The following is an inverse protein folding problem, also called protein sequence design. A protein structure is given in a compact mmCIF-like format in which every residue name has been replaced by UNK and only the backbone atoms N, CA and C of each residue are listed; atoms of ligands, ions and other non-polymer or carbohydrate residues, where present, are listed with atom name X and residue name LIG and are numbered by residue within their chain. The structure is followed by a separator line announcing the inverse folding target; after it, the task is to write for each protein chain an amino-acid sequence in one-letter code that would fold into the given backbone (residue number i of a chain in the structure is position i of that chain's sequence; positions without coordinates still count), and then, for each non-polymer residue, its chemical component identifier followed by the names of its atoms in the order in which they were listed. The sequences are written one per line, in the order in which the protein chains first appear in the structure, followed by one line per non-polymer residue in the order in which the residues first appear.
data_IF_247628236149
#
_entry.id   IF_247628236149
#
_cell.length_a   1.000
_cell.length_b   1.000
_cell.length_c   1.000
_cell.angle_alpha   90.00
_cell.angle_beta   90.00
_cell.angle_gamma   90.00
#
_symmetry.space_group_name_H-M   'P 1'
#
loop_
_entity.id
_entity.type
_entity.pdbx_description
1 polymer ?
#
# COMPACT_ATOMS: atom_id res chain seq x y z
N UNK A 1 -46.29 -54.77 -42.25
CA UNK A 1 -45.67 -55.19 -40.87
C UNK A 1 -44.31 -54.69 -41.11
N UNK A 2 -43.73 -54.04 -42.09
CA UNK A 2 -42.04 -53.73 -42.97
C UNK A 2 -42.34 -52.75 -42.03
N UNK A 3 -42.89 -51.85 -42.41
CA UNK A 3 -43.69 -50.32 -42.06
C UNK A 3 -43.53 -50.08 -40.64
N UNK A 4 -43.88 -50.60 -39.70
CA UNK A 4 -43.93 -50.46 -38.27
C UNK A 4 -42.69 -50.57 -37.51
N UNK A 5 -41.80 -51.38 -38.15
CA UNK A 5 -40.78 -51.65 -37.33
C UNK A 5 -39.70 -50.55 -37.99
N UNK A 6 -39.53 -49.88 -39.19
CA UNK A 6 -39.29 -48.95 -39.84
C UNK A 6 -39.42 -47.66 -38.64
N UNK A 7 -40.44 -47.33 -38.44
CA UNK A 7 -40.94 -45.87 -37.75
C UNK A 7 -40.09 -45.95 -36.13
N UNK A 8 -40.30 -47.14 -35.92
CA UNK A 8 -40.24 -47.50 -34.16
C UNK A 8 -38.43 -47.95 -34.18
N UNK A 9 -37.79 -47.95 -35.16
CA UNK A 9 -36.32 -48.18 -34.69
C UNK A 9 -36.38 -46.46 -34.86
N UNK A 10 -36.56 -45.63 -36.03
CA UNK A 10 -36.58 -44.64 -36.14
C UNK A 10 -36.77 -43.52 -35.28
N UNK A 11 -37.99 -43.91 -34.06
CA UNK A 11 -38.30 -42.82 -33.20
C UNK A 11 -37.40 -43.39 -31.99
N UNK A 12 -37.01 -44.66 -31.83
CA UNK A 12 -36.14 -45.38 -31.06
C UNK A 12 -34.98 -44.50 -30.88
N UNK A 13 -33.96 -44.35 -32.28
CA UNK A 13 -33.17 -43.64 -32.56
C UNK A 13 -32.85 -42.18 -32.12
N UNK A 14 -33.90 -41.58 -32.53
CA UNK A 14 -34.32 -40.35 -32.42
C UNK A 14 -34.55 -40.17 -30.93
N UNK A 15 -35.19 -40.89 -30.34
CA UNK A 15 -35.71 -40.82 -28.50
C UNK A 15 -33.63 -40.96 -27.82
N UNK A 16 -32.65 -41.50 -28.56
CA UNK A 16 -31.99 -41.78 -28.02
C UNK A 16 -31.08 -40.78 -28.66
N UNK A 17 -30.98 -40.38 -29.49
CA UNK A 17 -30.06 -39.01 -30.06
C UNK A 17 -30.66 -37.48 -29.75
N UNK A 18 -32.16 -37.29 -29.52
CA UNK A 18 -32.53 -36.08 -28.66
C UNK A 18 -31.75 -35.76 -27.49
N UNK A 19 -31.74 -36.62 -26.66
CA UNK A 19 -30.96 -36.29 -25.20
C UNK A 19 -29.13 -36.37 -25.47
N UNK A 20 -28.88 -37.15 -26.29
CA UNK A 20 -27.48 -36.72 -26.49
C UNK A 20 -27.10 -35.16 -27.45
N UNK A 21 -28.17 -34.37 -28.09
CA UNK A 21 -28.22 -33.27 -29.11
C UNK A 21 -28.59 -32.22 -27.63
N UNK A 22 -29.38 -32.63 -26.67
CA UNK A 22 -29.94 -31.72 -25.39
C UNK A 22 -29.59 -31.92 -24.48
N UNK A 23 -28.63 -33.08 -24.07
CA UNK A 23 -27.84 -33.20 -22.87
C UNK A 23 -26.94 -32.26 -22.96
N UNK A 24 -26.69 -31.67 -21.76
CA UNK A 24 -26.22 -29.80 -21.79
C UNK A 24 -24.79 -31.05 -22.19
N UNK A 25 -24.20 -30.30 -23.42
CA UNK A 25 -22.35 -30.31 -23.32
C UNK A 25 -22.79 -28.84 -22.82
N UNK A 26 -21.64 -29.05 -21.69
CA UNK A 26 -21.23 -28.15 -21.12
C UNK A 26 -19.98 -27.45 -22.13
N UNK A 27 -20.42 -26.14 -22.60
CA UNK A 27 -19.67 -25.70 -23.82
C UNK A 27 -18.89 -24.78 -23.29
N UNK A 28 -18.13 -23.65 -23.82
CA UNK A 28 -17.25 -23.39 -23.00
C UNK A 28 -17.71 -22.41 -22.76
N UNK A 29 -19.45 -21.54 -22.56
CA UNK A 29 -19.95 -20.57 -22.08
C UNK A 29 -20.08 -21.10 -20.67
N UNK A 30 -20.99 -22.66 -20.70
CA UNK A 30 -21.29 -22.63 -19.34
C UNK A 30 -20.35 -22.84 -18.19
N UNK A 31 -19.01 -23.32 -18.67
CA UNK A 31 -17.80 -23.55 -17.68
C UNK A 31 -17.72 -22.50 -17.03
N UNK A 32 -17.82 -21.53 -18.55
CA UNK A 32 -17.12 -19.94 -17.62
C UNK A 32 -18.11 -19.62 -16.52
N UNK A 33 -19.45 -19.42 -16.82
CA UNK A 33 -20.92 -19.05 -16.28
C UNK A 33 -20.70 -19.91 -15.08
N UNK A 34 -20.28 -21.00 -14.78
CA UNK A 34 -20.07 -21.58 -13.81
C UNK A 34 -19.23 -21.20 -12.84
N UNK A 35 -17.72 -21.43 -13.17
CA UNK A 35 -16.50 -20.10 -12.41
C UNK A 35 -17.35 -19.32 -12.32
N UNK A 36 -17.76 -17.99 -12.98
CA UNK A 36 -18.55 -16.76 -12.41
C UNK A 36 -19.45 -16.80 -11.25
N UNK A 37 -20.67 -18.14 -11.04
CA UNK A 37 -21.21 -18.37 -10.47
C UNK A 37 -20.76 -18.42 -8.81
N UNK A 38 -19.62 -19.49 -8.95
CA UNK A 38 -18.43 -20.00 -7.94
C UNK A 38 -18.07 -18.58 -7.57
N UNK A 39 -17.29 -17.60 -8.44
CA UNK A 39 -17.26 -15.81 -7.34
C UNK A 39 -18.32 -15.10 -7.04
N UNK A 40 -19.33 -15.25 -7.44
CA UNK A 40 -20.27 -14.87 -7.11
C UNK A 40 -21.05 -15.04 -5.50
N UNK A 41 -21.42 -16.54 -5.40
CA UNK A 41 -21.48 -17.41 -4.44
C UNK A 41 -20.57 -17.60 -3.51
N UNK A 42 -19.45 -16.89 -3.47
CA UNK A 42 -18.30 -17.34 -2.77
C UNK A 42 -17.81 -18.97 -2.04
N UNK A 43 -18.08 -19.55 -3.63
CA UNK A 43 -17.41 -20.66 -3.31
C UNK A 43 -15.95 -20.83 -3.50
N UNK A 44 -15.57 -20.74 -2.62
CA UNK A 44 -14.05 -20.77 -2.58
C UNK A 44 -13.05 -21.78 -2.71
N UNK A 45 -14.27 -22.95 -2.71
CA UNK A 45 -13.83 -24.42 -2.92
C UNK A 45 -13.48 -24.37 -4.69
N UNK A 46 -14.48 -24.30 -5.41
CA UNK A 46 -14.34 -24.12 -6.57
C UNK A 46 -13.62 -23.08 -7.34
N UNK A 47 -13.52 -22.17 -6.87
CA UNK A 47 -12.79 -20.93 -7.18
C UNK A 47 -11.62 -21.45 -7.21
N UNK A 48 -10.87 -21.64 -5.95
CA UNK A 48 -9.38 -22.62 -5.95
C UNK A 48 -8.84 -23.51 -6.90
N UNK A 49 -10.38 -24.40 -7.19
CA UNK A 49 -9.60 -25.22 -8.35
C UNK A 49 -9.25 -25.07 -9.52
N UNK A 50 -10.23 -23.47 -9.75
CA UNK A 50 -9.80 -22.48 -11.42
C UNK A 50 -8.99 -22.17 -11.19
N UNK A 51 -8.30 -21.44 -10.34
CA UNK A 51 -7.37 -20.49 -9.84
C UNK A 51 -6.34 -21.06 -10.34
N UNK A 52 -5.09 -19.93 -10.96
CA UNK A 52 -3.82 -20.39 -11.01
C UNK A 52 -3.32 -20.21 -9.47
N UNK A 53 -1.99 -20.92 -9.28
CA UNK A 53 -1.17 -20.96 -7.99
C UNK A 53 -1.02 -19.32 -7.89
N UNK A 54 -1.18 -18.98 -6.26
CA UNK A 54 -0.84 -18.05 -6.11
C UNK A 54 0.62 -18.33 -5.32
N UNK A 55 1.50 -17.16 -4.87
CA UNK A 55 2.55 -17.22 -3.87
C UNK A 55 2.00 -17.13 -2.36
N UNK A 56 0.80 -16.66 -2.56
CA UNK A 56 -0.40 -16.55 -0.83
C UNK A 56 -1.82 -16.73 -1.41
N UNK A 57 -2.33 -17.81 -0.96
CA UNK A 57 -4.05 -17.74 -0.59
C UNK A 57 -4.17 -17.90 1.07
N UNK A 58 -3.60 -17.04 1.67
CA UNK A 58 -4.10 -16.89 2.85
C UNK A 58 -5.44 -15.91 3.27
N UNK A 59 -5.33 -14.82 2.24
CA UNK A 59 -6.65 -13.68 2.04
C UNK A 59 -7.47 -14.69 1.31
N UNK A 60 -7.84 -15.67 0.95
CA UNK A 60 -8.86 -16.40 -0.04
C UNK A 60 -9.65 -17.34 1.15
N UNK A 61 -10.34 -16.82 1.84
CA UNK A 61 -11.06 -17.43 2.87
C UNK A 61 -12.50 -16.82 3.07
N UNK A 62 -13.41 -17.63 3.48
CA UNK A 62 -14.50 -17.35 3.77
C UNK A 62 -15.04 -16.01 4.94
N UNK A 63 -14.28 -16.04 5.67
CA UNK A 63 -14.59 -14.95 6.76
C UNK A 63 -14.17 -13.24 6.46
N UNK A 64 -13.14 -13.44 5.34
CA UNK A 64 -13.03 -12.53 4.81
C UNK A 64 -13.78 -12.18 3.71
N UNK A 65 -13.87 -13.20 2.84
CA UNK A 65 -15.38 -12.43 1.45
C UNK A 65 -16.62 -12.36 2.34
N UNK A 66 -17.27 -12.56 3.50
CA UNK A 66 -18.19 -12.30 4.18
C UNK A 66 -18.04 -10.32 4.81
N UNK A 67 -16.79 -9.90 5.06
CA UNK A 67 -16.56 -8.87 5.51
C UNK A 67 -16.57 -7.90 4.51
N UNK A 68 -16.56 -8.56 3.04
CA UNK A 68 -16.20 -7.65 1.87
C UNK A 68 -17.25 -6.97 1.91
N UNK A 69 -17.04 -5.52 1.23
CA UNK A 69 -18.47 -4.80 0.37
C UNK A 69 -18.13 -5.12 -0.95
N UNK A 70 -19.46 -4.23 -1.76
CA UNK A 70 -19.72 -4.37 -3.17
C UNK A 70 -19.05 -5.60 -3.84
N UNK A 71 -18.65 -6.64 -3.49
CA UNK A 71 -18.56 -8.19 -3.78
C UNK A 71 -19.28 -8.16 -5.16
N UNK A 72 -18.50 -8.93 -6.17
CA UNK A 72 -19.02 -9.23 -7.62
C UNK A 72 -20.49 -9.71 -7.33
N UNK A 73 -21.13 -9.28 -7.84
CA UNK A 73 -22.82 -9.78 -7.78
C UNK A 73 -23.48 -9.87 -8.74
N UNK A 74 -22.96 -9.69 -10.04
CA UNK A 74 -23.23 -9.85 -11.42
C UNK A 74 -22.48 -10.15 -12.58
N UNK A 75 -23.09 -10.78 -13.73
CA UNK A 75 -22.04 -11.21 -14.76
C UNK A 75 -23.14 -11.35 -15.90
N UNK A 76 -22.07 -10.56 -17.39
CA UNK A 76 -23.21 -11.35 -18.48
C UNK A 76 -22.13 -11.67 -19.76
N UNK A 77 -22.44 -12.95 -20.13
CA UNK A 77 -21.29 -13.42 -21.36
C UNK A 77 -21.31 -12.63 -22.63
N UNK A 78 -20.59 -11.78 -23.03
CA UNK A 78 -20.57 -10.96 -24.05
C UNK A 78 -20.57 -11.48 -25.25
N UNK A 79 -19.31 -12.52 -25.42
CA UNK A 79 -18.74 -13.00 -26.17
C UNK A 79 -18.31 -14.83 -26.31
N UNK A 80 -18.66 -15.27 -27.27
CA UNK A 80 -17.85 -16.76 -27.19
C UNK A 80 -17.48 -17.07 -28.56
N UNK A 81 -15.75 -16.71 -28.22
CA UNK A 81 -15.40 -17.69 -29.69
C UNK A 81 -14.52 -18.71 -29.53
N UNK A 82 -14.68 -19.72 -30.55
CA UNK A 82 -14.37 -21.09 -30.65
C UNK A 82 -13.26 -21.38 -31.82
N UNK A 83 -12.12 -21.55 -31.40
CA UNK A 83 -11.12 -22.31 -32.63
C UNK A 83 -10.23 -23.19 -32.50
N UNK A 84 -10.26 -24.18 -33.14
CA UNK A 84 -9.01 -25.07 -32.72
C UNK A 84 -9.26 -25.51 -31.74
N UNK A 85 -9.70 -26.48 -31.06
CA UNK A 85 -10.52 -26.58 -29.79
C UNK A 85 -9.87 -25.92 -28.44
N UNK A 86 -9.84 -24.63 -28.50
CA UNK A 86 -9.31 -23.57 -27.69
C UNK A 86 -10.41 -22.28 -27.84
N UNK A 87 -10.85 -22.12 -26.75
CA UNK A 87 -12.60 -21.05 -26.67
C UNK A 87 -11.92 -19.53 -25.87
N UNK A 88 -12.39 -18.84 -26.20
CA UNK A 88 -11.93 -17.19 -25.23
C UNK A 88 -14.10 -16.89 -25.42
N UNK A 89 -13.78 -17.21 -24.12
CA UNK A 89 -15.44 -16.78 -23.23
C UNK A 89 -15.20 -14.86 -22.68
N UNK A 90 -15.74 -13.64 -23.28
CA UNK A 90 -15.27 -12.49 -22.22
C UNK A 90 -16.90 -12.12 -21.88
N UNK A 91 -16.75 -12.02 -20.40
CA UNK A 91 -17.76 -11.57 -19.63
C UNK A 91 -17.35 -9.63 -19.24
N UNK A 92 -18.60 -9.39 -19.44
CA UNK A 92 -18.77 -8.15 -18.30
C UNK A 92 -18.70 -8.35 -17.30
N UNK A 93 -18.45 -7.62 -16.32
CA UNK A 93 -18.10 -7.93 -14.93
C UNK A 93 -19.38 -6.67 -13.73
N UNK A 94 -20.35 -6.70 -12.98
CA UNK A 94 -20.20 -5.93 -12.10
C UNK A 94 -19.65 -6.05 -10.92
N UNK A 95 -20.13 -5.22 -9.87
CA UNK A 95 -19.54 -5.17 -8.31
C UNK A 95 -19.64 -3.93 -7.58
N UNK A 96 -20.80 -4.43 -7.14
CA UNK A 96 -21.45 -2.61 -6.62
C UNK A 96 -21.98 -1.73 -7.87
N UNK A 97 -21.20 -0.41 -7.60
CA UNK A 97 -20.96 0.24 -8.52
C UNK A 97 -20.16 -0.20 -9.66
N UNK A 98 -19.03 -0.49 -9.55
CA UNK A 98 -18.42 -0.80 -10.32
C UNK A 98 -18.59 -1.91 -11.48
N UNK A 99 -17.45 -1.83 -12.69
CA UNK A 99 -17.93 -2.61 -14.13
C UNK A 99 -16.45 -2.81 -14.13
N UNK A 100 -16.15 -3.99 -14.79
CA UNK A 100 -14.92 -4.28 -15.62
C UNK A 100 -15.21 -5.46 -16.55
N UNK A 101 -14.70 -6.18 -17.61
CA UNK A 101 -14.65 -7.15 -18.35
C UNK A 101 -13.37 -8.04 -18.44
N UNK A 102 -13.79 -9.64 -18.13
CA UNK A 102 -12.49 -10.29 -18.09
C UNK A 102 -13.03 -11.01 -19.35
N UNK A 103 -11.76 -11.64 -19.44
CA UNK A 103 -11.34 -12.91 -20.80
C UNK A 103 -11.10 -14.19 -20.31
N UNK A 104 -11.79 -15.34 -20.43
CA UNK A 104 -11.66 -16.33 -20.29
C UNK A 104 -11.32 -17.55 -20.95
N UNK A 105 -10.20 -18.32 -21.04
CA UNK A 105 -9.41 -19.44 -22.08
C UNK A 105 -9.92 -20.65 -21.43
N UNK A 106 -10.21 -21.48 -22.15
CA UNK A 106 -10.68 -22.21 -22.32
C UNK A 106 -10.09 -23.87 -23.58
N UNK A 107 -9.63 -24.69 -22.85
CA UNK A 107 -8.88 -25.59 -23.76
C UNK A 107 -10.49 -27.10 -24.39
N UNK A 108 -10.40 -27.55 -24.91
CA UNK A 108 -10.82 -29.21 -25.40
C UNK A 108 -9.99 -30.09 -25.43
N UNK A 109 -10.37 -31.19 -24.58
CA UNK A 109 -9.84 -32.62 -24.59
C UNK A 109 -10.76 -33.01 -25.48
N UNK A 110 -10.51 -33.45 -26.31
CA UNK A 110 -11.31 -34.46 -27.65
C UNK A 110 -11.22 -36.44 -27.14
N UNK A 111 -12.65 -36.45 -27.26
CA UNK A 111 -12.41 -37.53 -26.51
C UNK A 111 -12.85 -38.50 -27.51
N UNK A 112 -12.91 -38.37 -29.12
CA UNK A 112 -12.94 -39.29 -29.95
C UNK A 112 -14.15 -38.59 -31.10
N UNK A 113 -14.19 -38.75 -32.43
CA UNK A 113 -15.36 -38.13 -33.46
C UNK A 113 -16.79 -38.48 -32.71
N UNK A 114 -17.02 -39.21 -32.09
CA UNK A 114 -18.68 -39.36 -31.48
C UNK A 114 -18.84 -38.71 -30.20
N UNK A 115 -17.51 -38.62 -29.46
CA UNK A 115 -17.86 -37.79 -28.25
C UNK A 115 -17.96 -36.36 -28.01
N UNK A 116 -18.77 -35.52 -27.20
CA UNK A 116 -18.77 -34.08 -27.04
C UNK A 116 -17.43 -33.92 -26.51
N UNK A 117 -16.81 -32.38 -27.02
CA UNK A 117 -15.37 -31.79 -26.62
C UNK A 117 -15.94 -31.91 -24.97
N UNK A 118 -15.09 -32.34 -24.11
CA UNK A 118 -14.99 -31.52 -22.42
C UNK A 118 -14.16 -30.56 -22.73
N UNK A 119 -14.88 -29.43 -22.02
CA UNK A 119 -13.72 -28.09 -22.51
C UNK A 119 -13.40 -27.90 -20.37
N UNK A 120 -12.61 -27.58 -20.60
CA UNK A 120 -11.95 -27.25 -19.41
C UNK A 120 -11.49 -25.84 -19.31
N UNK A 121 -11.51 -25.03 -18.15
CA UNK A 121 -10.90 -23.69 -17.99
C UNK A 121 -9.94 -23.75 -17.56
N UNK A 122 -8.87 -23.09 -18.25
CA UNK A 122 -7.50 -22.28 -18.37
C UNK A 122 -7.08 -21.79 -16.96
N UNK A 123 -6.25 -21.81 -15.89
CA UNK A 123 -6.24 -21.59 -14.58
C UNK A 123 -6.41 -20.08 -14.86
N UNK A 124 -7.35 -19.63 -14.04
CA UNK A 124 -7.71 -18.05 -14.20
C UNK A 124 -6.67 -17.84 -13.21
N UNK A 125 -6.14 -16.59 -13.49
CA UNK A 125 -5.44 -15.45 -12.65
C UNK A 125 -6.59 -14.51 -11.85
N UNK A 126 -6.00 -14.57 -10.19
CA UNK A 126 -7.10 -13.55 -9.95
C UNK A 126 -6.08 -12.47 -9.26
N UNK A 127 -6.86 -11.38 -9.05
CA UNK A 127 -6.46 -10.08 -8.70
C UNK A 127 -5.29 -10.28 -7.31
N UNK A 128 -4.21 -9.52 -7.52
CA UNK A 128 -3.26 -9.51 -6.51
C UNK A 128 -3.42 -8.66 -6.00
N UNK A 129 -3.27 -8.24 -4.39
CA UNK A 129 -2.75 -7.15 -3.61
C UNK A 129 -1.36 -7.11 -3.68
N UNK A 130 -0.48 -6.16 -4.00
CA UNK A 130 0.57 -6.19 -3.26
C UNK A 130 0.46 -4.94 -1.92
N UNK A 131 0.91 -4.98 -1.06
CA UNK A 131 0.55 -4.18 -0.33
C UNK A 131 2.37 -3.81 0.49
N UNK A 132 2.97 -2.95 0.51
CA UNK A 132 4.03 -2.35 0.82
C UNK A 132 4.00 -2.16 2.31
N UNK A 133 4.58 -3.15 3.43
CA UNK A 133 4.48 -2.95 4.49
C UNK A 133 5.47 -1.79 5.04
N UNK A 134 5.47 -0.75 5.89
CA UNK A 134 6.28 -0.05 6.73
C UNK A 134 7.21 -1.22 7.45
N UNK A 135 8.89 -1.33 7.60
CA UNK A 135 9.71 -2.38 8.15
C UNK A 135 8.75 -2.40 9.57
N UNK A 136 9.30 -3.90 10.17
CA UNK A 136 8.75 -3.73 11.32
C UNK A 136 7.46 -4.38 11.86
N UNK A 137 6.31 -4.16 10.85
CA UNK A 137 5.25 -4.48 11.21
C UNK A 137 5.01 -6.32 11.10
N UNK A 138 4.61 -6.76 11.36
CA UNK A 138 4.54 -8.09 11.63
C UNK A 138 3.21 -8.93 11.55
N UNK A 139 2.37 -7.87 11.70
CA UNK A 139 0.88 -8.65 11.43
C UNK A 139 0.04 -7.54 10.26
N UNK A 140 -0.62 -7.73 9.70
CA UNK A 140 -1.94 -7.15 9.13
C UNK A 140 -3.29 -8.16 9.65
N UNK A 141 -4.14 -6.54 9.09
CA UNK A 141 -5.59 -7.64 9.28
C UNK A 141 -6.35 -7.21 8.24
N UNK A 142 -7.37 -8.12 7.87
CA UNK A 142 -7.93 -7.10 6.09
C UNK A 142 -9.53 -8.25 6.72
N UNK A 143 -10.68 -6.89 6.91
CA UNK A 143 -11.51 -7.51 7.41
C UNK A 143 -11.52 -8.02 8.74
N UNK A 144 -10.44 -7.67 9.68
CA UNK A 144 -10.89 -8.42 11.15
C UNK A 144 -9.69 -9.34 11.18
N UNK A 145 -9.90 -9.79 10.10
CA UNK A 145 -9.06 -11.32 10.03
C UNK A 145 -7.15 -11.14 10.29
N UNK A 146 -6.68 -11.41 11.20
CA UNK A 146 -4.86 -11.54 11.57
C UNK A 146 -4.24 -12.62 10.63
N UNK A 147 -3.77 -11.51 9.55
CA UNK A 147 -2.62 -12.89 9.06
C UNK A 147 -0.88 -12.02 9.49
N UNK A 148 -0.47 -13.29 10.37
CA UNK A 148 1.05 -12.85 9.97
C UNK A 148 1.80 -12.61 8.47
N UNK A 149 2.59 -11.43 8.67
CA UNK A 149 3.51 -10.97 7.63
C UNK A 149 4.59 -12.22 7.41
N UNK A 150 5.03 -12.93 8.32
CA UNK A 150 6.11 -13.97 8.11
C UNK A 150 5.00 -15.40 7.24
N UNK A 151 3.85 -15.25 6.68
CA UNK A 151 3.11 -16.43 6.15
C UNK A 151 2.79 -15.99 4.43
N UNK A 152 3.14 -14.27 4.63
CA UNK A 152 2.55 -13.79 3.25
C UNK A 152 4.14 -13.47 2.29
N UNK A 153 5.31 -13.53 3.05
CA UNK A 153 6.08 -13.21 2.28
C UNK A 153 6.48 -14.19 1.27
N UNK A 154 6.92 -13.55 0.15
CA UNK A 154 6.95 -14.51 -1.09
C UNK A 154 9.07 -14.21 -0.89
N UNK A 155 9.83 -15.48 -0.98
CA UNK A 155 10.95 -15.66 0.05
C UNK A 155 11.75 -15.20 -1.46
N UNK A 156 12.26 -13.71 -1.97
CA UNK A 156 12.57 -13.42 -2.44
C UNK A 156 12.70 -11.69 -2.37
N UNK A 157 12.39 -11.15 -1.44
CA UNK A 157 12.71 -9.70 -1.22
C UNK A 157 13.34 -9.60 0.13
N UNK A 158 14.48 -9.60 0.33
CA UNK A 158 15.52 -8.90 1.65
C UNK A 158 15.24 -7.89 2.08
N UNK A 159 14.95 -6.95 1.28
CA UNK A 159 14.73 -5.08 2.06
C UNK A 159 13.55 -4.73 1.67
N UNK A 160 12.37 -5.41 1.18
CA UNK A 160 10.97 -4.62 1.13
C UNK A 160 10.29 -5.49 1.58
N UNK A 161 9.59 -5.30 2.86
CA UNK A 161 8.43 -5.98 3.62
C UNK A 161 7.08 -5.73 2.67
N UNK A 162 7.02 -6.32 1.09
CA UNK A 162 6.19 -6.62 0.52
C UNK A 162 5.04 -7.74 1.04
N UNK A 163 4.34 -7.54 0.89
CA UNK A 163 3.52 -9.05 0.69
C UNK A 163 2.42 -9.16 -0.27
N UNK A 164 2.05 -10.34 -0.84
CA UNK A 164 1.36 -10.70 -1.48
C UNK A 164 0.10 -10.99 -1.74
N UNK A 165 -1.00 -11.07 -2.02
CA UNK A 165 -2.48 -11.33 -1.64
C UNK A 165 -3.17 -11.50 -2.98
N UNK A 166 -3.82 -12.83 -2.55
CA UNK A 166 -5.25 -12.90 -4.06
C UNK A 166 -6.43 -12.88 -2.71
N UNK A 167 -6.87 -12.05 -4.13
CA UNK A 167 -8.45 -11.22 -3.28
C UNK A 167 -9.59 -11.26 -4.15
N UNK A 168 -10.95 -11.60 -4.15
CA UNK A 168 -11.73 -11.51 -4.76
C UNK A 168 -12.40 -9.96 -5.11
N UNK A 169 -12.63 -9.89 -6.70
CA UNK A 169 -13.77 -8.80 -6.37
C UNK A 169 -14.43 -8.06 -5.06
N UNK A 170 -14.39 -6.57 -5.01
CA UNK A 170 -15.03 -6.08 -3.80
C UNK A 170 -13.97 -5.38 -2.79
N UNK A 171 -14.38 -4.89 -2.00
CA UNK A 171 -14.32 -3.26 -1.37
C UNK A 171 -13.44 -4.43 0.21
N UNK A 172 -12.71 -3.86 0.63
CA UNK A 172 -12.04 -4.76 1.87
C UNK A 172 -11.43 -3.18 2.56
N UNK A 173 -11.62 -3.69 4.02
CA UNK A 173 -10.58 -2.30 5.08
C UNK A 173 -9.57 -3.41 5.55
N UNK A 174 -8.45 -2.73 5.09
CA UNK A 174 -6.93 -3.26 5.65
C UNK A 174 -6.60 -2.14 6.88
N UNK A 175 -5.99 -2.84 7.77
CA UNK A 175 -5.50 -2.57 9.02
C UNK A 175 -4.12 -2.71 9.68
N UNK A 176 -3.32 -2.17 10.16
CA UNK A 176 -2.30 -2.68 10.92
C UNK A 176 -2.75 -2.63 12.38
N UNK A 177 -2.87 -3.80 13.17
CA UNK A 177 -3.54 -3.87 14.29
C UNK A 177 -2.13 -3.96 15.40
N UNK A 178 -0.91 -3.97 15.12
CA UNK A 178 -0.19 -3.76 16.14
C UNK A 178 0.99 -3.03 15.81
N UNK A 179 0.69 -1.81 15.58
CA UNK A 179 1.55 -0.48 15.56
C UNK A 179 2.04 -0.01 16.92
N UNK A 180 3.81 0.49 17.04
CA UNK A 180 4.45 0.88 18.27
C UNK A 180 3.22 1.93 18.41
N UNK A 181 3.18 2.47 19.80
CA UNK A 181 2.52 3.38 20.28
C UNK A 181 3.14 4.87 19.71
N UNK A 182 4.16 4.69 19.05
CA UNK A 182 4.05 6.37 18.49
C UNK A 182 3.81 6.37 16.82
N UNK A 183 3.08 5.47 16.36
CA UNK A 183 2.41 5.29 15.52
C UNK A 183 0.68 5.03 15.20
N UNK A 184 0.12 5.39 14.37
CA UNK A 184 -1.07 5.17 14.23
C UNK A 184 -1.15 4.92 12.68
N UNK A 185 -2.19 3.94 12.00
CA UNK A 185 -2.32 3.78 10.83
C UNK A 185 -3.83 4.25 10.51
N UNK A 186 -4.13 4.82 9.17
CA UNK A 186 -5.64 4.94 9.09
C UNK A 186 -5.55 3.91 9.00
N UNK A 187 -7.72 3.41 9.07
CA UNK A 187 -7.92 2.30 8.21
C UNK A 187 -8.27 2.46 6.57
N UNK A 188 -7.32 1.51 5.82
CA UNK A 188 -7.24 1.99 4.84
C UNK A 188 -8.43 0.85 3.89
N UNK A 189 -9.56 1.53 3.17
CA UNK A 189 -10.41 0.85 1.76
C UNK A 189 -9.58 0.63 0.91
N UNK A 190 -9.64 -0.28 0.22
CA UNK A 190 -9.13 -0.92 -0.40
C UNK A 190 -10.01 -1.79 -1.31
N UNK A 191 -10.37 -1.17 -2.67
CA UNK A 191 -11.02 -1.58 -3.99
C UNK A 191 -10.26 -2.57 -5.04
N UNK A 192 -11.00 -3.86 -4.87
CA UNK A 192 -10.26 -4.76 -5.91
C UNK A 192 -11.48 -4.64 -6.78
N UNK A 193 -11.30 -4.10 -8.49
CA UNK A 193 -12.02 -3.71 -9.38
C UNK A 193 -12.81 -5.41 -9.55
N UNK A 194 -13.62 -5.25 -10.58
CA UNK A 194 -13.88 -6.42 -11.00
C UNK A 194 -13.79 -6.49 -12.28
N UNK A 195 -12.31 -7.16 -12.19
CA UNK A 195 -11.73 -7.97 -13.72
C UNK A 195 -10.55 -9.12 -12.55
N UNK A 196 -10.77 -9.69 -13.89
CA UNK A 196 -9.83 -11.35 -13.73
C UNK A 196 -8.88 -11.29 -14.58
N UNK A 197 -7.38 -11.78 -14.11
CA UNK A 197 -6.20 -11.33 -14.86
C UNK A 197 -5.50 -10.74 -14.13
N UNK A 198 -4.27 -11.17 -14.16
CA UNK A 198 -3.05 -10.09 -13.50
C UNK A 198 -2.90 -9.29 -13.66
N UNK A 199 -4.04 -8.95 -12.36
CA UNK A 199 -3.57 -7.46 -12.00
C UNK A 199 -2.86 -7.33 -10.50
N UNK A 200 -1.49 -6.29 -10.52
CA UNK A 200 -1.51 -6.05 -8.70
C UNK A 200 -1.96 -4.68 -8.68
N UNK A 201 -2.71 -4.93 -7.73
CA UNK A 201 -3.42 -3.39 -7.03
C UNK A 201 -2.42 -2.86 -5.77
N UNK A 202 -1.44 -1.99 -6.81
CA UNK A 202 -0.63 -1.56 -4.95
C UNK A 202 -0.67 -0.92 -3.87
N UNK A 203 -0.77 -1.00 -2.90
CA UNK A 203 -1.30 -0.45 -1.60
C UNK A 203 0.18 -0.03 -1.26
N UNK A 204 0.62 0.98 -1.64
CA UNK A 204 2.06 2.10 -1.33
C UNK A 204 1.95 2.40 -0.14
N UNK A 205 0.79 3.20 0.32
CA UNK A 205 -0.14 4.20 1.39
C UNK A 205 -0.59 3.68 2.56
N UNK A 206 -0.30 2.33 3.07
CA UNK A 206 -0.96 2.15 4.46
C UNK A 206 0.08 3.74 5.40
N UNK A 207 -0.08 4.28 5.22
CA UNK A 207 0.61 5.84 5.65
C UNK A 207 0.82 5.43 6.75
N UNK A 208 1.56 4.83 8.02
CA UNK A 208 1.56 5.16 8.82
C UNK A 208 2.21 6.59 9.17
N UNK A 209 1.39 7.52 10.32
CA UNK A 209 1.46 8.11 10.61
C UNK A 209 2.09 8.33 12.35
N UNK A 210 2.56 9.62 12.07
CA UNK A 210 2.53 9.85 14.17
C UNK A 210 1.54 9.86 14.81
N UNK A 211 1.64 9.61 16.00
CA UNK A 211 0.14 9.62 16.81
C UNK A 211 0.90 11.25 17.14
N UNK A 212 -0.58 12.08 17.98
CA UNK A 212 -0.90 13.23 18.42
C UNK A 212 0.39 13.45 18.84
N UNK A 213 0.89 12.42 20.18
CA UNK A 213 1.44 12.74 21.57
C UNK A 213 3.35 12.85 20.32
N UNK A 214 3.32 11.79 19.63
CA UNK A 214 4.41 12.21 19.06
C UNK A 214 4.47 13.19 17.83
N UNK A 215 4.11 13.59 17.49
CA UNK A 215 3.39 14.63 16.42
C UNK A 215 4.29 15.98 17.79
N UNK A 216 3.38 16.33 18.91
CA UNK A 216 3.97 17.08 19.78
C UNK A 216 5.37 17.21 20.37
N UNK A 217 5.72 15.74 20.35
CA UNK A 217 7.01 15.75 20.87
C UNK A 217 8.22 16.12 19.81
N UNK A 218 7.52 15.85 18.50
CA UNK A 218 8.77 16.31 17.22
C UNK A 218 8.65 17.95 17.27
N UNK A 219 7.03 18.63 17.31
CA UNK A 219 6.89 20.09 17.39
C UNK A 219 8.35 20.73 18.51
N UNK A 220 8.42 19.93 20.20
CA UNK A 220 8.75 20.35 21.39
C UNK A 220 10.13 20.38 20.71
N UNK A 221 10.96 19.48 20.16
CA UNK A 221 12.33 19.32 20.20
C UNK A 221 12.78 20.27 18.59
N UNK A 222 11.94 20.37 18.39
CA UNK A 222 11.93 21.88 17.10
C UNK A 222 12.03 23.22 18.04
N UNK A 223 10.93 23.26 18.37
CA UNK A 223 10.95 24.44 19.46
C UNK A 223 12.19 25.06 20.24
N UNK A 224 13.07 23.97 20.88
CA UNK A 224 13.37 24.33 21.98
C UNK A 224 14.90 24.29 20.68
N UNK A 225 14.91 23.75 19.92
CA UNK A 225 16.15 23.60 18.78
C UNK A 225 16.49 25.39 18.22
N UNK A 226 14.83 25.74 17.87
CA UNK A 226 14.58 27.12 17.64
C UNK A 226 14.95 28.29 19.01
N UNK A 227 14.86 27.70 20.14
CA UNK A 227 15.19 28.47 21.19
C UNK A 227 16.59 28.62 20.94
N UNK A 228 17.49 27.48 21.32
CA UNK A 228 19.06 27.77 21.12
C UNK A 228 19.46 28.77 20.09
N UNK A 229 18.70 28.78 18.53
CA UNK A 229 18.81 29.79 17.89
C UNK A 229 18.81 31.32 18.29
N UNK A 230 17.82 31.30 18.85
CA UNK A 230 17.66 33.06 19.31
C UNK A 230 18.23 33.44 20.16
N UNK A 231 18.86 32.30 21.13
CA UNK A 231 20.45 32.93 21.76
C UNK A 231 21.55 33.14 21.62
N UNK A 232 21.59 32.65 20.17
CA UNK A 232 22.83 33.26 19.45
C UNK A 232 22.47 34.63 19.04
N UNK A 233 24.04 35.25 19.13
CA UNK A 233 23.65 36.41 18.77
C UNK A 233 24.33 37.18 17.33
N UNK A 234 24.75 35.64 16.53
CA UNK A 234 24.87 35.93 15.18
C UNK A 234 23.89 36.78 13.83
N UNK A 235 24.44 36.69 13.29
CA UNK A 235 23.43 37.74 12.42
C UNK A 235 23.07 36.02 11.19
N UNK A 236 23.71 35.33 11.34
CA UNK A 236 23.29 33.80 10.73
C UNK A 236 24.17 32.98 11.76
N UNK A 237 23.30 32.55 12.57
CA UNK A 237 23.76 31.83 13.23
C UNK A 237 23.88 30.12 12.34
N UNK A 238 25.31 29.26 13.54
CA UNK A 238 25.15 27.78 12.67
C UNK A 238 24.24 27.48 13.18
N UNK A 239 24.10 26.07 12.05
CA UNK A 239 22.95 25.20 12.31
C UNK A 239 21.62 25.57 12.86
N UNK A 240 21.31 26.92 12.25
CA UNK A 240 20.07 27.55 12.13
C UNK A 240 18.98 27.95 11.06
N UNK A 241 17.95 28.00 11.16
CA UNK A 241 17.27 27.75 9.75
C UNK A 241 16.82 29.27 9.09
N UNK A 242 17.26 30.23 10.30
CA UNK A 242 17.03 31.77 9.54
C UNK A 242 18.50 32.73 9.81
N UNK A 243 18.64 33.21 8.89
CA UNK A 243 19.56 34.63 8.95
C UNK A 243 19.51 35.52 8.18
N UNK A 244 20.10 36.97 8.99
CA UNK A 244 19.95 38.56 8.54
C UNK A 244 20.78 38.67 7.78
N UNK A 245 20.94 38.65 6.64
CA UNK A 245 21.49 38.96 5.41
C UNK A 245 21.84 40.41 5.12
N UNK A 246 22.40 41.07 6.19
CA UNK A 246 22.85 42.56 6.68
C UNK A 246 23.82 42.43 6.97
N UNK A 247 25.02 43.99 6.33
CA UNK A 247 26.14 44.04 6.87
C UNK A 247 26.33 43.91 8.79
N UNK A 248 25.67 44.12 9.50
CA UNK A 248 25.94 43.64 10.93
C UNK A 248 26.07 42.43 11.15
N UNK A 249 26.97 41.72 12.12
CA UNK A 249 27.59 40.13 12.07
C UNK A 249 26.89 40.63 13.13
N UNK A 250 26.18 41.31 14.40
CA UNK A 250 25.76 40.88 15.42
C UNK A 250 24.45 41.48 16.23
N UNK A 251 23.74 40.93 16.44
CA UNK A 251 22.33 41.65 17.23
C UNK A 251 21.53 41.00 18.22
N UNK A 252 20.27 40.87 18.51
CA UNK A 252 19.41 40.26 19.14
C UNK A 252 18.13 39.43 18.14
N UNK A 253 18.08 38.06 18.49
CA UNK A 253 17.02 37.21 17.76
C UNK A 253 15.99 37.00 18.49
N UNK A 254 14.34 37.03 17.82
CA UNK A 254 13.32 36.89 18.29
C UNK A 254 12.42 36.49 17.35
N UNK A 255 11.92 34.95 18.24
CA UNK A 255 10.61 34.53 17.29
C UNK A 255 9.74 34.98 17.58
N UNK A 256 9.16 35.96 16.18
CA UNK A 256 7.39 36.49 16.40
C UNK A 256 6.53 35.69 15.94
N UNK A 257 6.86 34.52 14.94
CA UNK A 257 5.78 33.69 14.57
C UNK A 257 6.70 32.18 14.60
N UNK A 258 6.60 31.57 15.66
CA UNK A 258 6.81 30.12 15.96
C UNK A 258 6.51 29.24 14.55
N UNK A 259 7.27 28.44 13.93
CA UNK A 259 6.37 27.52 13.21
C UNK A 259 5.44 26.18 13.58
N UNK A 260 4.81 25.95 12.65
CA UNK A 260 3.72 25.22 13.04
C UNK A 260 4.29 23.47 12.04
N UNK A 261 4.69 22.81 12.68
CA UNK A 261 5.56 21.33 11.52
C UNK A 261 4.20 20.73 11.39
N UNK A 262 4.54 19.95 10.25
CA UNK A 262 4.00 18.95 10.10
C UNK A 262 4.77 17.61 9.81
N UNK A 263 5.04 16.11 10.45
CA UNK A 263 5.94 15.96 10.04
C UNK A 263 5.42 14.50 9.56
N UNK A 264 5.88 14.54 7.93
CA UNK A 264 5.02 13.04 6.90
C UNK A 264 6.34 11.81 7.02
N UNK A 265 5.69 10.95 7.01
CA UNK A 265 6.41 10.01 6.62
C UNK A 265 7.81 10.45 5.64
N UNK A 266 9.02 9.74 5.64
CA UNK A 266 10.19 9.54 4.84
C UNK A 266 10.25 8.57 4.27
N UNK A 267 10.38 7.71 5.36
CA UNK A 267 10.50 6.24 5.44
C UNK A 267 9.94 5.19 7.21
N UNK A 268 10.14 4.22 7.16
CA UNK A 268 10.06 3.93 8.44
C UNK A 268 11.08 4.36 9.33
N UNK A 269 10.61 4.49 10.38
CA UNK A 269 11.64 5.11 11.45
C UNK A 269 11.84 6.53 11.66
N UNK A 270 11.61 7.23 10.05
CA UNK A 270 11.84 8.74 9.39
C UNK A 270 10.98 8.97 9.80
N UNK A 271 10.56 10.60 9.75
CA UNK A 271 10.15 11.67 9.46
C UNK A 271 10.69 12.92 9.32
N UNK A 272 9.67 13.39 7.91
CA UNK A 272 10.18 15.06 7.62
C UNK A 272 9.18 15.84 8.36
N UNK A 273 9.62 16.84 9.08
CA UNK A 273 8.95 17.73 9.20
C UNK A 273 9.29 19.37 8.82
N UNK A 274 8.21 19.44 8.44
CA UNK A 274 8.52 20.65 7.43
C UNK A 274 7.10 22.07 8.15
N UNK A 275 8.00 23.26 8.26
CA UNK A 275 6.91 23.98 8.79
C UNK A 275 7.69 26.02 8.57
N UNK A 276 6.77 26.81 8.24
CA UNK A 276 7.11 27.91 8.44
C UNK A 276 7.04 28.60 9.38
N UNK A 277 7.96 29.97 9.78
CA UNK A 277 8.20 30.39 10.88
C UNK A 277 8.29 32.09 10.28
N UNK A 278 8.74 32.81 11.32
CA UNK A 278 9.00 34.45 11.14
C UNK A 278 10.09 34.19 12.41
N UNK A 279 10.98 35.04 12.60
CA UNK A 279 12.08 36.00 13.39
C UNK A 279 12.29 36.98 13.08
N UNK A 280 12.53 37.93 14.04
CA UNK A 280 13.20 39.39 13.63
C UNK A 280 14.80 39.27 14.42
N UNK A 281 15.63 39.94 13.90
CA UNK A 281 16.40 40.35 14.01
C UNK A 281 16.80 41.71 14.32
N UNK A 282 17.29 42.15 15.23
CA UNK A 282 17.69 43.76 16.02
C UNK A 282 18.92 43.44 15.83
N UNK A 283 19.76 44.69 14.71
CA UNK A 283 21.59 44.65 15.05
C UNK A 283 21.82 45.25 15.73
N UNK A 284 22.94 45.10 16.58
CA UNK A 284 23.65 45.69 17.66
C UNK A 284 24.82 46.16 17.26
N UNK A 285 25.72 47.60 17.51
CA UNK A 285 26.75 48.05 16.64
C UNK A 285 27.10 49.34 15.77
N UNK A 286 27.79 49.57 15.69
CA UNK A 286 28.15 50.71 15.05
C UNK A 286 28.20 50.64 13.46
N UNK A 287 27.96 49.66 13.00
CA UNK A 287 27.48 49.46 11.62
C UNK A 287 26.57 49.93 11.04
N UNK A 288 25.74 50.42 12.25
CA UNK A 288 23.87 50.85 11.84
C UNK A 288 24.22 52.74 11.59
N UNK A 289 25.82 52.99 10.59
CA UNK A 289 25.65 54.18 10.60
C UNK A 289 24.85 54.82 9.73
N UNK A 290 23.98 55.38 9.86
CA UNK A 290 22.88 56.39 9.03
C UNK A 290 21.39 56.31 9.66
N UNK A 291 20.75 55.77 10.69
CA UNK A 291 19.61 55.75 11.39
C UNK A 291 19.36 56.60 12.55
N UNK A 292 18.06 57.44 12.29
CA UNK A 292 17.84 58.17 13.20
C UNK A 292 17.82 58.03 15.08
N UNK A 293 17.49 58.60 15.71
CA UNK A 293 17.33 59.07 16.82
C UNK A 293 16.45 57.71 17.87
N UNK A 294 16.26 56.82 17.19
CA UNK A 294 15.13 55.81 17.63
C UNK A 294 15.81 54.40 17.52
N UNK A 295 17.33 54.43 17.17
CA UNK A 295 17.88 52.83 17.20
C UNK A 295 17.91 52.17 16.08
N UNK A 296 18.31 51.15 15.82
CA UNK A 296 18.10 49.78 14.57
C UNK A 296 17.14 49.63 14.45
N UNK A 297 16.61 49.53 13.33
CA UNK A 297 15.10 49.15 12.99
C UNK A 297 15.32 47.62 13.30
N UNK A 298 13.92 46.93 13.92
CA UNK A 298 14.23 45.38 13.72
C UNK A 298 14.31 44.80 12.21
N UNK A 299 14.25 43.63 11.94
CA UNK A 299 14.46 43.18 10.27
C UNK A 299 13.20 41.95 10.73
N UNK A 300 12.40 41.91 10.04
CA UNK A 300 11.72 40.40 9.87
C UNK A 300 12.06 39.59 9.00
N UNK A 301 12.27 38.42 9.00
CA UNK A 301 13.50 36.97 8.58
C UNK A 301 12.38 35.98 8.45
N UNK A 302 11.57 35.82 7.13
CA UNK A 302 10.54 34.60 7.41
C UNK A 302 12.13 33.62 7.11
N UNK A 303 11.39 32.17 7.86
CA UNK A 303 12.33 31.48 7.18
C UNK A 303 11.44 29.97 7.38
N UNK A 304 11.75 28.66 6.81
CA UNK A 304 10.98 27.41 6.69
C UNK A 304 12.17 26.57 7.67
N UNK A 305 11.58 25.62 8.64
CA UNK A 305 12.21 24.76 9.34
C UNK A 305 12.14 23.38 8.42
N UNK A 306 12.73 22.99 8.15
CA UNK A 306 13.11 21.40 7.44
C UNK A 306 13.86 20.72 8.65
N UNK A 307 13.28 19.72 9.33
CA UNK A 307 13.59 18.64 10.20
C UNK A 307 13.61 17.27 9.80
N UNK A 308 14.46 16.46 10.26
CA UNK A 308 14.66 14.65 10.01
C UNK A 308 13.90 14.47 11.54
N UNK A 309 13.35 13.62 11.52
CA UNK A 309 12.65 13.67 12.94
C UNK A 309 13.12 11.44 12.29
N UNK A 310 14.08 11.34 13.66
CA UNK A 310 13.94 9.36 13.63
C UNK A 310 13.64 8.78 14.78
N UNK A 311 13.11 7.56 15.11
CA UNK A 311 13.23 7.28 16.21
C UNK A 311 14.18 6.08 16.32
N UNK A 312 14.48 6.03 17.65
CA UNK A 312 15.78 5.19 18.22
C UNK A 312 15.69 3.86 18.54
N UNK A 313 16.18 2.73 19.16
CA UNK A 313 15.82 1.33 19.08
C UNK A 313 14.66 1.50 20.72
N UNK A 314 15.11 2.19 21.48
CA UNK A 314 14.82 2.84 22.44
C UNK A 314 13.16 3.22 22.30
N UNK A 315 12.59 3.93 21.39
CA UNK A 315 11.65 4.38 21.19
C UNK A 315 11.30 6.05 21.34
N UNK A 316 13.06 6.46 21.59
CA UNK A 316 12.84 7.74 21.74
C UNK A 316 12.90 8.90 20.54
N UNK A 317 12.70 9.59 20.14
CA UNK A 317 12.84 10.76 18.70
C UNK A 317 13.78 11.63 19.44
N UNK A 318 14.88 11.35 17.89
CA UNK A 318 16.25 12.39 18.47
C UNK A 318 15.41 13.31 16.40
N UNK A 319 15.22 14.58 17.11
CA UNK A 319 14.89 15.73 15.60
C UNK A 319 16.34 16.35 15.67
N UNK A 320 16.54 16.53 14.12
CA UNK A 320 17.76 17.45 13.78
C UNK A 320 17.28 18.50 12.60
N UNK A 321 17.50 19.08 12.93
CA UNK A 321 17.37 20.63 11.79
C UNK A 321 18.39 20.42 10.88
N UNK A 322 17.35 20.64 9.42
CA UNK A 322 18.13 20.24 8.47
C UNK A 322 19.13 21.40 8.23
N UNK A 323 20.41 21.69 8.72
CA UNK A 323 21.29 22.69 8.61
C UNK A 323 22.26 22.20 7.38
N UNK A 324 22.33 23.02 6.51
CA UNK A 324 23.41 22.84 5.11
C UNK A 324 24.56 21.73 4.84
N UNK A 325 23.92 20.32 4.98
CA UNK A 325 24.46 19.31 5.09
C UNK A 325 23.65 18.02 4.50
N UNK A 326 24.61 17.30 4.08
CA UNK A 326 23.52 15.63 4.15
C UNK A 326 23.36 14.89 5.63
N UNK A 327 22.32 14.35 5.36
CA UNK A 327 21.94 13.60 6.52
C UNK A 327 22.03 11.88 5.98
N UNK A 328 22.59 11.22 6.89
CA UNK A 328 22.48 9.78 6.33
C UNK A 328 21.87 9.31 7.67
N UNK A 329 20.91 8.43 7.61
CA UNK A 329 20.20 7.81 7.73
C UNK A 329 20.64 6.44 8.27
N UNK A 330 20.71 5.45 9.08
CA UNK A 330 21.14 4.17 9.70
C UNK A 330 19.89 3.35 10.44
N UNK A 331 19.81 2.23 10.14
CA UNK A 331 18.59 1.30 10.59
C UNK A 331 19.18 0.49 11.36
N UNK A 332 19.07 0.16 12.91
CA UNK A 332 19.44 -0.49 13.68
C UNK A 332 18.63 -1.83 13.36
N UNK A 333 19.04 -2.88 13.22
CA UNK A 333 18.36 -4.38 13.25
C UNK A 333 18.82 -5.14 14.52
N UNK A 334 17.65 -6.17 15.04
CA UNK A 334 17.66 -7.23 15.42
C UNK A 334 18.84 -7.91 15.32
N UNK A 335 19.33 -8.71 16.33
CA UNK A 335 20.87 -9.21 15.62
C UNK A 335 20.32 -10.97 15.29
N UNK A 336 18.80 -11.40 15.84
CA UNK A 336 18.74 -12.59 15.67
C UNK A 336 17.31 -12.81 14.62
N UNK A 337 16.75 -11.48 14.50
CA UNK A 337 15.10 -11.74 13.64
C UNK A 337 15.71 -11.09 12.11
N UNK A 338 16.42 -10.36 12.29
CA UNK A 338 16.74 -9.28 11.55
C UNK A 338 15.56 -8.09 10.88
N UNK A 339 14.82 -8.15 12.44
CA UNK A 339 13.86 -6.85 11.97
C UNK A 339 14.94 -5.80 12.65
N UNK A 340 13.99 -4.78 11.43
CA UNK A 340 14.38 -3.10 11.95
C UNK A 340 13.37 -2.48 12.88
N UNK A 341 14.54 -2.18 14.24
CA UNK A 341 14.24 -1.98 15.55
C UNK A 341 14.15 -0.41 16.07
N UNK A 342 14.27 0.60 14.75
CA UNK A 342 15.13 1.77 15.19
C UNK A 342 15.96 2.20 13.95
N UNK A 343 15.88 3.54 14.10
CA UNK A 343 16.60 4.38 13.28
C UNK A 343 17.52 5.35 13.79
N UNK A 344 18.66 6.16 13.12
CA UNK A 344 20.01 6.70 14.00
C UNK A 344 19.96 8.05 12.98
N UNK A 345 20.03 8.90 13.04
CA UNK A 345 20.50 10.41 12.23
C UNK A 345 22.24 10.68 12.54
N UNK A 346 22.44 10.44 11.50
CA UNK A 346 24.48 10.15 11.37
C UNK A 346 24.34 11.84 10.38
N UNK A 347 24.47 13.00 11.88
CA UNK A 347 24.75 14.69 10.94
C UNK A 347 26.10 14.85 10.66
N UNK A 348 27.39 13.79 10.33
CA UNK A 348 28.77 14.03 10.07
C UNK A 348 29.20 12.86 9.41
N UNK A 349 29.61 12.69 8.10
CA UNK A 349 30.89 11.76 7.62
C UNK A 349 31.81 11.33 8.53
N UNK A 350 31.40 10.33 9.08
CA UNK A 350 32.42 9.70 10.20
C UNK A 350 32.04 9.32 11.02
N UNK A 351 31.07 10.11 12.04
CA UNK A 351 30.97 9.66 13.29
C UNK A 351 31.08 8.11 13.40
N UNK A 352 31.55 7.27 14.64
CA UNK A 352 31.23 5.82 15.08
C UNK A 352 30.41 5.12 15.03
N UNK A 353 29.68 4.27 13.93
CA UNK A 353 28.30 3.63 14.15
C UNK A 353 28.19 2.18 15.21
N UNK A 354 29.09 2.84 16.23
CA UNK A 354 29.47 1.65 17.10
C UNK A 354 28.53 1.28 18.71
N UNK A 355 27.60 2.32 18.40
CA UNK A 355 27.10 2.53 20.30
C UNK A 355 25.82 2.81 19.95
N UNK A 356 25.06 3.60 18.98
CA UNK A 356 23.52 3.52 18.84
C UNK A 356 22.75 2.24 18.50
N UNK A 357 23.28 1.32 17.72
CA UNK A 357 22.32 0.67 17.24
C UNK A 357 23.02 -0.68 18.10
N UNK A 358 24.00 -0.97 19.38
CA UNK A 358 24.48 -2.00 20.16
C UNK A 358 23.90 -2.53 21.89
#
# INVERSE_FOLDING_TARGET
MIAACAVLVLVGALLIALPRLLGATTGPEQVTREFLQAVVDGDLETVRAHARAAPSVAALTPQMLDGAEDRLDTFEIRQVTVEAGTAAVTAALRAGTARGEATFTLTSTDTGAFSPAVWELVPVELPRLRLDLPLGVQEIAIEGVSLPVAELRTAAETFESAVVLQLLPGTYEVTLPELPGWLEAPRVTLEVPPVLGDTAIPLHDAHVVLDERSQAEVQHQIDAALEDCVVSTASAPEGCPFAARVPATQGTWTLTRPPRVAAVPANLYVWLAVGDGTAEFTPTGDAVAGSAADGPAPIEVPFTVEATAAIDREGVFDVHLRSAGAITVSYCTDAETGAVVGAVILTTAGQPRGRECD
#
